data_IF_814834346427
#
_entry.id   IF_814834346427
#
_cell.length_a   1.000
_cell.length_b   1.000
_cell.length_c   1.000
_cell.angle_alpha   90.00
_cell.angle_beta   90.00
_cell.angle_gamma   90.00
#
_symmetry.space_group_name_H-M   'P 1'
#
loop_
_entity.id
_entity.type
_entity.pdbx_description
1 polymer ?
#
# COMPACT_ATOMS: atom_id res chain seq x y z
N UNK A 1 64.26 8.60 14.03
CA UNK A 1 63.24 7.49 13.47
C UNK A 1 63.79 7.29 12.66
N UNK A 2 63.67 6.31 12.25
CA UNK A 2 63.60 5.22 10.65
C UNK A 2 62.66 5.74 10.06
N UNK A 3 62.63 6.27 8.33
CA UNK A 3 61.21 6.12 8.34
C UNK A 3 60.50 4.83 7.98
N UNK A 4 59.25 4.55 8.26
CA UNK A 4 58.85 3.53 8.70
C UNK A 4 58.71 2.45 6.76
N UNK A 5 58.67 1.61 6.35
CA UNK A 5 58.28 0.74 5.24
C UNK A 5 57.23 1.06 4.45
N UNK A 6 56.37 1.65 5.18
CA UNK A 6 54.78 2.42 5.06
C UNK A 6 55.62 3.27 4.20
N UNK A 7 56.07 4.22 4.71
CA UNK A 7 56.56 5.68 4.44
C UNK A 7 57.59 5.68 3.23
N UNK A 8 58.34 4.61 3.13
CA UNK A 8 59.41 4.41 1.63
C UNK A 8 58.33 4.22 0.53
N UNK A 9 57.03 2.99 1.04
CA UNK A 9 56.16 2.36 0.07
C UNK A 9 55.21 3.09 -1.04
N UNK A 10 54.99 4.22 0.33
CA UNK A 10 53.79 5.23 -0.42
C UNK A 10 54.47 6.70 -1.04
N UNK A 11 56.06 6.93 -0.76
CA UNK A 11 57.27 7.73 -1.72
C UNK A 11 57.21 7.48 -3.31
N UNK A 12 57.33 6.57 -3.35
CA UNK A 12 57.48 5.91 -4.64
C UNK A 12 55.96 5.91 -5.52
N UNK A 13 56.36 6.72 -6.87
CA UNK A 13 55.35 6.89 -7.60
C UNK A 13 54.86 5.29 -8.31
N UNK A 14 55.34 4.44 -8.48
CA UNK A 14 55.66 3.02 -9.08
C UNK A 14 54.46 1.90 -8.07
N UNK A 15 54.90 2.29 -6.66
CA UNK A 15 54.10 1.46 -5.43
C UNK A 15 52.99 2.19 -5.53
N UNK A 16 52.75 3.57 -5.33
CA UNK A 16 51.34 4.58 -5.51
C UNK A 16 49.97 3.51 -6.56
N UNK A 17 50.91 3.47 -7.67
CA UNK A 17 50.17 3.07 -8.90
C UNK A 17 49.78 1.62 -8.96
N UNK A 18 50.82 0.71 -8.89
CA UNK A 18 50.63 -0.51 -8.31
C UNK A 18 49.41 -0.95 -7.67
N UNK A 19 49.36 0.06 -5.92
CA UNK A 19 48.52 0.05 -5.25
C UNK A 19 47.52 0.48 -5.67
N UNK A 20 47.10 1.66 -6.23
CA UNK A 20 45.81 2.23 -6.44
C UNK A 20 45.15 1.06 -7.70
N UNK A 21 46.01 0.48 -8.73
CA UNK A 21 45.10 -0.46 -9.57
C UNK A 21 45.17 -2.27 -8.63
N UNK A 22 45.40 -2.08 -7.64
CA UNK A 22 45.15 -3.40 -6.60
C UNK A 22 43.82 -2.86 -6.02
N UNK A 23 43.88 -1.55 -5.31
CA UNK A 23 42.61 -0.77 -4.66
C UNK A 23 41.48 -1.06 -5.79
N UNK A 24 41.77 -0.63 -6.89
CA UNK A 24 40.64 -0.44 -7.99
C UNK A 24 39.90 -2.02 -8.12
N UNK A 25 40.75 -3.02 -8.38
CA UNK A 25 40.26 -4.02 -8.52
C UNK A 25 39.43 -5.27 -7.25
N UNK A 26 39.86 -4.63 -5.94
CA UNK A 26 38.82 -4.64 -5.08
C UNK A 26 37.56 -3.92 -5.34
N UNK A 27 37.60 -3.12 -5.25
CA UNK A 27 36.64 -2.13 -5.09
C UNK A 27 35.91 -2.14 -6.18
N UNK A 28 36.08 -3.03 -7.67
CA UNK A 28 35.37 -3.45 -8.49
C UNK A 28 34.45 -5.17 -8.32
N UNK A 29 35.40 -5.54 -7.40
CA UNK A 29 34.92 -7.31 -6.78
C UNK A 29 34.02 -6.68 -6.15
N UNK A 30 33.89 -5.55 -4.94
CA UNK A 30 32.81 -5.24 -3.82
C UNK A 30 31.57 -4.80 -4.19
N UNK A 31 31.91 -3.70 -5.29
CA UNK A 31 30.67 -3.56 -5.86
C UNK A 31 29.38 -3.94 -6.57
N UNK A 32 29.83 -5.74 -6.88
CA UNK A 32 28.96 -6.97 -7.40
C UNK A 32 28.36 -7.80 -5.87
N UNK A 33 28.91 -7.48 -4.68
CA UNK A 33 28.39 -8.39 -3.33
C UNK A 33 27.42 -7.74 -3.05
N UNK A 34 27.12 -6.12 -2.68
CA UNK A 34 26.32 -5.01 -1.94
C UNK A 34 24.91 -5.70 -2.13
N UNK A 35 24.66 -5.95 -3.73
CA UNK A 35 23.43 -5.87 -4.62
C UNK A 35 22.79 -7.34 -3.60
N UNK A 36 23.88 -8.18 -3.69
CA UNK A 36 22.92 -9.79 -2.88
C UNK A 36 22.58 -9.33 -1.52
N UNK A 37 22.99 -8.64 -1.07
CA UNK A 37 23.05 -8.47 0.79
C UNK A 37 21.50 -7.47 0.83
N UNK A 38 21.35 -7.10 -0.04
CA UNK A 38 20.38 -5.47 -0.38
C UNK A 38 18.67 -6.35 -0.51
N UNK A 39 19.11 -7.37 -1.45
CA UNK A 39 17.56 -8.17 -1.80
C UNK A 39 16.95 -9.28 -1.09
N UNK A 40 18.43 -10.10 -0.15
CA UNK A 40 17.93 -10.45 1.39
C UNK A 40 17.12 -10.31 2.05
N UNK A 41 17.72 -8.86 2.67
CA UNK A 41 16.81 -8.35 3.71
C UNK A 41 15.98 -7.13 3.10
N UNK A 42 15.46 -7.24 1.75
CA UNK A 42 13.66 -6.73 1.36
C UNK A 42 13.28 -8.16 1.25
N UNK A 43 13.67 -9.55 1.23
CA UNK A 43 12.72 -10.33 1.02
C UNK A 43 12.44 -11.06 2.56
N UNK A 44 13.14 -10.87 3.83
CA UNK A 44 12.76 -11.20 4.75
C UNK A 44 11.45 -10.41 5.05
N UNK A 45 11.44 -8.88 5.20
CA UNK A 45 10.46 -7.74 5.29
C UNK A 45 9.46 -8.10 4.78
N UNK A 46 9.61 -9.04 3.53
CA UNK A 46 8.29 -8.86 2.38
C UNK A 46 7.61 -10.47 3.41
N UNK A 47 8.27 -11.70 3.86
CA UNK A 47 7.45 -12.60 4.66
C UNK A 47 6.98 -12.67 5.70
N UNK A 48 7.73 -11.95 6.73
CA UNK A 48 6.83 -11.11 8.03
C UNK A 48 5.84 -10.66 7.61
N UNK A 49 5.79 -9.53 6.47
CA UNK A 49 4.15 -8.98 6.11
C UNK A 49 3.64 -9.83 5.40
N UNK A 50 3.92 -10.71 4.77
CA UNK A 50 2.76 -11.94 4.12
C UNK A 50 2.22 -12.82 5.00
N UNK A 51 3.41 -12.71 6.29
CA UNK A 51 2.57 -13.89 7.60
C UNK A 51 1.45 -13.08 8.08
N UNK A 52 2.16 -11.58 8.98
CA UNK A 52 1.11 -10.66 9.52
C UNK A 52 -0.47 -10.73 9.07
N UNK A 53 -0.38 -10.21 7.86
CA UNK A 53 -1.58 -10.01 6.35
C UNK A 53 -2.38 -11.46 6.37
N UNK A 54 -1.80 -12.70 6.58
CA UNK A 54 -2.47 -14.36 6.51
C UNK A 54 -2.67 -14.42 7.86
N UNK A 55 -2.65 -14.07 8.82
CA UNK A 55 -2.95 -14.13 10.26
C UNK A 55 -4.32 -13.18 10.44
N UNK A 56 -4.26 -12.23 9.76
CA UNK A 56 -5.05 -10.89 9.75
C UNK A 56 -6.23 -11.75 9.22
N UNK A 57 -6.10 -12.16 8.29
CA UNK A 57 -7.27 -12.99 7.03
C UNK A 57 -8.03 -13.60 7.60
N UNK A 58 -7.21 -14.68 8.28
CA UNK A 58 -7.26 -15.72 8.84
C UNK A 58 -8.56 -15.73 10.43
N UNK A 59 -8.22 -14.71 10.84
CA UNK A 59 -8.62 -14.41 12.09
C UNK A 59 -10.42 -13.66 11.70
N UNK A 60 -10.22 -12.64 10.80
CA UNK A 60 -11.11 -12.13 9.99
C UNK A 60 -12.54 -12.91 9.89
N UNK A 61 -11.97 -14.10 8.72
CA UNK A 61 -12.87 -15.19 8.10
C UNK A 61 -13.26 -16.16 9.60
N UNK A 62 -12.71 -16.62 10.39
CA UNK A 62 -12.93 -17.07 11.62
C UNK A 62 -13.98 -16.53 12.29
N UNK A 63 -14.38 -15.22 12.50
CA UNK A 63 -15.31 -14.57 13.01
C UNK A 63 -16.21 -14.50 12.30
N UNK A 64 -16.26 -14.40 10.91
CA UNK A 64 -17.79 -14.59 10.08
C UNK A 64 -18.17 -15.55 10.19
N UNK A 65 -17.14 -16.94 10.18
CA UNK A 65 -17.88 -18.22 10.78
C UNK A 65 -18.33 -17.88 11.78
N UNK A 66 -17.80 -18.09 12.48
CA UNK A 66 -18.36 -17.73 14.23
C UNK A 66 -20.00 -16.76 14.17
N UNK A 67 -19.74 -15.40 13.37
CA UNK A 67 -20.95 -14.96 13.05
C UNK A 67 -21.74 -15.55 12.58
N UNK A 68 -21.44 -16.42 11.65
CA UNK A 68 -22.74 -17.19 10.98
C UNK A 68 -23.36 -18.48 11.50
N UNK A 69 -22.93 -18.75 12.98
CA UNK A 69 -23.08 -19.58 13.26
C UNK A 69 -24.01 -19.33 14.65
N UNK A 70 -24.18 -17.97 14.56
CA UNK A 70 -25.35 -16.96 15.39
C UNK A 70 -27.13 -17.07 15.30
N UNK A 71 -27.90 -17.47 16.02
CA UNK A 71 -28.62 -17.14 15.50
C UNK A 71 -29.26 -15.67 14.75
N UNK A 72 -28.48 -14.78 15.48
CA UNK A 72 -28.73 -13.15 14.98
C UNK A 72 -28.02 -13.49 12.87
N UNK A 73 -27.17 -13.88 12.70
CA UNK A 73 -27.34 -14.11 10.89
C UNK A 73 -28.43 -14.80 10.78
N UNK A 74 -29.16 -15.98 10.92
CA UNK A 74 -30.21 -16.72 11.34
C UNK A 74 -31.44 -15.82 10.38
N UNK A 75 -31.34 -15.13 11.41
CA UNK A 75 -32.38 -13.38 11.39
C UNK A 75 -32.19 -13.23 10.23
N UNK A 76 -31.03 -12.46 9.83
CA UNK A 76 -30.40 -11.58 9.25
C UNK A 76 -30.67 -12.07 7.69
N UNK A 77 -30.56 -12.83 7.77
CA UNK A 77 -30.35 -13.88 6.34
C UNK A 77 -32.42 -14.32 6.36
N UNK A 78 -32.87 -14.16 7.10
CA UNK A 78 -34.72 -14.62 6.97
C UNK A 78 -35.48 -13.46 6.56
N UNK A 79 -34.96 -12.67 7.08
CA UNK A 79 -35.34 -11.13 7.00
C UNK A 79 -35.22 -10.53 5.49
N UNK A 80 -33.67 -10.64 5.26
CA UNK A 80 -32.91 -10.24 3.37
C UNK A 80 -33.54 -11.27 2.55
N UNK A 81 -33.40 -12.41 2.58
CA UNK A 81 -33.43 -13.56 1.65
C UNK A 81 -35.09 -13.45 1.54
N UNK A 82 -36.05 -14.16 2.67
CA UNK A 82 -37.02 -14.94 2.57
C UNK A 82 -38.66 -13.93 3.30
N UNK A 83 -38.04 -12.38 3.23
CA UNK A 83 -38.58 -11.55 3.98
C UNK A 83 -39.56 -11.52 5.26
N UNK A 84 -39.11 -13.10 5.92
CA UNK A 84 -39.40 -13.41 7.06
C UNK A 84 -39.83 -12.10 8.50
N UNK A 85 -40.57 -12.33 8.89
CA UNK A 85 -40.79 -11.21 10.46
C UNK A 85 -41.07 -12.36 11.09
N UNK A 86 -40.63 -11.48 12.77
CA UNK A 86 -41.45 -12.22 13.64
C UNK A 86 -42.58 -12.00 14.22
N UNK A 87 -43.07 -12.94 14.49
CA UNK A 87 -44.76 -12.66 15.38
C UNK A 87 -44.95 -11.97 16.31
N UNK A 88 -45.27 -10.62 15.67
CA UNK A 88 -45.82 -8.98 16.37
C UNK A 88 -44.94 -8.42 15.49
N UNK A 89 -44.07 -8.27 14.55
CA UNK A 89 -43.45 -6.95 13.71
C UNK A 89 -44.10 -6.76 12.89
N UNK A 90 -44.46 -5.31 12.65
CA UNK A 90 -44.99 -4.51 11.64
C UNK A 90 -44.39 -3.90 10.42
N UNK A 91 -44.61 -4.04 9.23
CA UNK A 91 -43.79 -3.47 8.10
C UNK A 91 -44.48 -2.53 7.24
N UNK A 92 -44.02 -1.29 7.47
CA UNK A 92 -43.83 -0.01 6.91
C UNK A 92 -43.56 -0.29 5.43
N UNK A 93 -44.26 -0.13 3.97
CA UNK A 93 -43.74 0.03 3.21
C UNK A 93 -43.83 1.22 3.06
N UNK A 94 -42.78 1.97 2.42
CA UNK A 94 -42.39 3.10 1.71
C UNK A 94 -42.94 3.08 -0.05
N UNK A 95 -44.34 3.89 0.37
CA UNK A 95 -44.65 4.03 -1.35
C UNK A 95 -44.13 5.86 -1.94
N UNK A 96 -43.14 5.92 -2.04
CA UNK A 96 -42.19 6.66 -2.62
C UNK A 96 -43.60 7.70 -3.78
N UNK A 97 -44.43 8.90 -3.28
CA UNK A 97 -45.68 9.45 -4.28
C UNK A 97 -44.97 9.80 -5.23
N UNK A 98 -45.00 9.50 -6.61
CA UNK A 98 -44.05 10.13 -7.42
C UNK A 98 -44.05 12.00 -7.82
N UNK A 99 -43.41 12.14 -7.00
CA UNK A 99 -42.99 13.87 -7.24
C UNK A 99 -42.79 13.94 -8.83
N UNK A 100 -43.13 14.42 -9.09
CA UNK A 100 -42.92 14.90 -10.82
C UNK A 100 -41.79 15.56 -10.87
N UNK A 101 -40.80 15.08 -11.66
CA UNK A 101 -39.64 15.67 -11.79
C UNK A 101 -39.19 17.20 -11.69
N UNK A 102 -38.87 17.72 -10.93
CA UNK A 102 -38.60 19.03 -11.12
C UNK A 102 -37.14 19.25 -11.89
N UNK A 103 -37.72 19.83 -13.30
CA UNK A 103 -36.96 20.59 -14.13
C UNK A 103 -35.96 21.90 -13.73
N UNK A 104 -34.87 20.90 -12.44
CA UNK A 104 -33.69 21.54 -12.15
C UNK A 104 -32.45 21.74 -13.41
N UNK A 105 -32.55 22.76 -13.60
CA UNK A 105 -31.38 23.08 -14.56
C UNK A 105 -30.39 21.93 -14.78
N UNK A 106 -29.41 21.68 -15.52
CA UNK A 106 -28.12 20.54 -15.78
C UNK A 106 -27.00 21.17 -14.52
N UNK A 107 -26.61 19.55 -14.32
CA UNK A 107 -25.73 19.99 -12.87
C UNK A 107 -24.84 20.81 -13.63
N UNK A 108 -24.36 22.40 -13.50
CA UNK A 108 -23.40 22.84 -14.22
C UNK A 108 -22.03 22.09 -13.82
N UNK A 109 -21.45 21.46 -14.96
CA UNK A 109 -19.96 20.83 -14.69
C UNK A 109 -19.20 21.62 -13.81
N UNK A 110 -18.65 20.49 -12.98
CA UNK A 110 -17.36 20.91 -12.28
C UNK A 110 -16.53 22.04 -12.89
N UNK A 111 -15.81 21.55 -14.56
CA UNK A 111 -14.98 22.16 -15.42
C UNK A 111 -16.06 23.96 -15.77
N UNK A 112 -17.46 23.77 -15.83
CA UNK A 112 -17.68 24.95 -16.51
C UNK A 112 -17.27 26.05 -15.03
N UNK A 113 -16.99 25.79 -13.84
CA UNK A 113 -17.20 26.52 -12.55
C UNK A 113 -15.22 26.86 -12.71
N UNK A 114 -14.12 25.90 -12.91
CA UNK A 114 -12.82 25.72 -12.93
C UNK A 114 -12.75 26.76 -14.15
N UNK A 115 -12.84 26.77 -15.08
CA UNK A 115 -12.40 27.30 -16.40
C UNK A 115 -12.90 28.72 -16.42
N UNK A 116 -14.23 29.03 -15.81
CA UNK A 116 -14.66 30.44 -15.14
C UNK A 116 -13.92 31.10 -14.57
N UNK A 117 -13.43 30.80 -13.60
CA UNK A 117 -12.95 31.29 -12.34
C UNK A 117 -10.85 32.05 -13.02
N UNK A 118 -11.20 30.87 -14.11
CA UNK A 118 -9.84 31.48 -14.62
C UNK A 118 -9.64 32.21 -15.94
N UNK A 119 -10.23 32.30 -16.79
CA UNK A 119 -10.89 33.33 -17.56
C UNK A 119 -10.91 34.69 -16.99
N UNK A 120 -11.36 34.90 -15.62
CA UNK A 120 -11.61 36.28 -14.75
C UNK A 120 -10.29 36.43 -14.18
N UNK A 121 -9.04 35.57 -14.00
CA UNK A 121 -8.19 36.56 -13.27
C UNK A 121 -6.92 37.00 -14.73
N UNK A 122 -7.59 36.59 -15.85
CA UNK A 122 -6.73 36.77 -16.97
C UNK A 122 -6.63 38.18 -17.95
N UNK A 123 -7.92 39.13 -16.94
CA UNK A 123 -8.19 40.34 -18.00
C UNK A 123 -8.33 41.57 -16.52
#
# INVERSE_FOLDING_TARGET
MEPTFFQKLLRSPVTLIGGAVLLGMVLYQFGGMTSRFITLYKEEKGFEKRIAELREKNEAMKKEIEYTETDGFLEREGKSRLNLKKPGEEVVVIVEENTPPSEGAPPRGFWERLFGAFVSVMW
#
